data_IF_460772014674
#
_entry.id   IF_460772014674
#
_cell.length_a   1.000
_cell.length_b   1.000
_cell.length_c   1.000
_cell.angle_alpha   90.00
_cell.angle_beta   90.00
_cell.angle_gamma   90.00
#
_symmetry.space_group_name_H-M   'P 1'
#
loop_
_entity.id
_entity.type
_entity.pdbx_description
1 polymer ?
#
# COMPACT_ATOMS: atom_id res chain seq x y z
N UNK A 1 13.62 2.58 -13.08
CA UNK A 1 14.47 2.60 -11.60
C UNK A 1 15.10 4.15 -11.54
N UNK A 2 14.91 4.57 -10.46
CA UNK A 2 16.06 6.22 -10.47
C UNK A 2 17.39 5.38 -9.68
N UNK A 3 18.66 5.02 -10.16
CA UNK A 3 19.55 4.57 -9.12
C UNK A 3 20.37 5.18 -8.45
N UNK A 4 20.93 6.64 -8.76
CA UNK A 4 21.64 8.19 -8.66
C UNK A 4 21.15 8.79 -8.33
N UNK A 5 21.64 9.88 -8.40
CA UNK A 5 21.29 11.32 -8.22
C UNK A 5 22.63 12.26 -8.17
N UNK A 6 23.51 12.36 -9.36
CA UNK A 6 24.93 13.05 -9.48
C UNK A 6 25.25 14.49 -9.10
N UNK A 7 26.01 14.72 -8.34
CA UNK A 7 26.36 16.23 -7.35
C UNK A 7 27.62 16.65 -7.94
N UNK A 8 27.64 17.60 -7.98
CA UNK A 8 28.63 18.30 -8.67
C UNK A 8 29.94 17.79 -7.48
N UNK A 9 29.63 17.87 -5.82
CA UNK A 9 30.18 17.34 -4.80
C UNK A 9 29.22 15.97 -3.65
N UNK A 10 29.59 15.54 -3.32
CA UNK A 10 28.59 14.44 -2.61
C UNK A 10 27.52 15.02 -1.61
N UNK A 11 27.79 16.28 -0.66
CA UNK A 11 26.59 17.23 -0.02
C UNK A 11 26.56 18.24 -0.11
N UNK A 12 27.25 18.92 -1.36
CA UNK A 12 27.50 20.30 -1.10
C UNK A 12 27.66 20.35 -3.16
N UNK A 13 27.10 21.62 -3.72
CA UNK A 13 26.76 22.10 -5.23
C UNK A 13 25.66 21.81 -5.77
N UNK A 14 24.94 21.67 -6.49
CA UNK A 14 24.01 21.59 -7.46
C UNK A 14 23.68 20.11 -7.88
N UNK A 15 22.45 19.61 -7.79
CA UNK A 15 22.16 18.60 -8.80
C UNK A 15 22.77 18.69 -10.08
N UNK A 16 23.14 18.15 -10.97
CA UNK A 16 23.75 17.71 -12.30
C UNK A 16 23.07 16.53 -13.35
N UNK A 17 22.34 15.50 -12.76
CA UNK A 17 21.94 14.76 -13.61
C UNK A 17 20.93 13.53 -12.92
N UNK A 18 21.29 12.38 -13.09
CA UNK A 18 20.79 11.34 -12.68
C UNK A 18 21.53 9.68 -13.33
N UNK A 19 21.47 8.78 -12.78
CA UNK A 19 21.82 7.29 -13.43
C UNK A 19 20.19 6.73 -12.96
N UNK A 20 19.55 5.94 -14.34
CA UNK A 20 18.74 5.68 -14.32
C UNK A 20 19.02 4.10 -15.14
N UNK A 21 18.39 2.74 -14.58
CA UNK A 21 17.71 1.23 -15.25
C UNK A 21 16.65 1.20 -15.37
N UNK A 22 16.88 0.55 -16.82
CA UNK A 22 15.62 0.43 -17.16
C UNK A 22 14.67 -0.60 -17.15
N UNK A 23 13.43 -0.83 -16.33
CA UNK A 23 12.78 -2.06 -15.93
C UNK A 23 11.18 -2.62 -16.78
N UNK A 24 11.65 -3.24 -17.59
CA UNK A 24 10.71 -3.63 -18.55
C UNK A 24 9.61 -4.35 -17.70
N UNK A 25 8.43 -4.36 -18.49
CA UNK A 25 7.38 -5.27 -18.11
C UNK A 25 7.06 -5.96 -19.25
N UNK A 26 6.81 -7.25 -19.20
CA UNK A 26 6.45 -8.31 -20.38
C UNK A 26 5.09 -8.91 -19.59
N UNK A 27 4.36 -9.25 -20.83
CA UNK A 27 3.40 -9.96 -20.67
C UNK A 27 3.13 -11.12 -20.53
N UNK A 28 2.85 -11.24 -18.96
CA UNK A 28 2.79 -13.51 -18.41
C UNK A 28 3.01 -14.02 -19.70
N UNK A 29 1.65 -14.20 -20.60
CA UNK A 29 1.68 -15.40 -21.19
C UNK A 29 2.23 -15.42 -22.89
N UNK A 30 2.17 -14.24 -23.63
CA UNK A 30 3.33 -14.04 -24.67
C UNK A 30 4.51 -13.82 -24.83
N UNK A 31 5.09 -13.37 -22.88
CA UNK A 31 6.54 -12.58 -23.37
C UNK A 31 6.73 -11.36 -24.13
N UNK A 32 5.72 -11.14 -24.36
CA UNK A 32 6.45 -9.85 -25.04
C UNK A 32 6.50 -8.53 -24.10
N UNK A 33 7.16 -7.50 -24.63
CA UNK A 33 7.26 -6.99 -23.79
C UNK A 33 6.42 -5.64 -24.15
N UNK A 34 5.87 -5.42 -22.83
CA UNK A 34 4.83 -4.24 -22.83
C UNK A 34 5.36 -2.60 -22.91
N UNK A 35 4.49 -2.27 -24.27
CA UNK A 35 5.06 -0.59 -24.45
C UNK A 35 4.61 0.42 -24.11
N UNK A 36 4.87 1.37 -23.51
CA UNK A 36 4.17 2.11 -22.97
C UNK A 36 3.27 2.84 -23.92
N UNK A 37 2.02 3.21 -24.12
CA UNK A 37 0.57 4.18 -24.44
C UNK A 37 1.15 5.72 -25.30
N UNK A 38 2.17 6.14 -24.30
CA UNK A 38 3.05 7.68 -24.27
C UNK A 38 4.66 7.62 -24.82
N UNK A 39 5.20 7.73 -26.42
CA UNK A 39 6.03 7.30 -26.40
C UNK A 39 7.00 9.34 -27.09
N UNK A 40 7.48 10.36 -26.16
CA UNK A 40 7.99 11.26 -27.07
C UNK A 40 9.54 10.84 -27.58
N UNK A 41 9.73 9.64 -27.79
CA UNK A 41 11.22 9.19 -28.18
C UNK A 41 12.02 9.83 -28.03
N UNK A 42 12.56 10.37 -26.50
CA UNK A 42 13.29 11.10 -26.06
C UNK A 42 14.17 10.38 -25.16
N UNK A 43 14.12 9.18 -24.69
CA UNK A 43 14.69 8.06 -23.84
C UNK A 43 14.74 6.64 -25.00
N UNK A 44 16.22 6.28 -24.39
CA UNK A 44 16.11 5.29 -25.46
C UNK A 44 15.74 4.01 -23.99
N UNK A 45 14.78 3.37 -24.43
CA UNK A 45 14.09 2.40 -23.54
C UNK A 45 14.69 0.94 -23.86
N UNK A 46 15.53 0.68 -24.85
CA UNK A 46 16.73 -0.52 -24.92
C UNK A 46 17.58 -0.76 -24.38
N UNK A 47 18.01 0.32 -23.83
CA UNK A 47 19.48 0.41 -22.73
C UNK A 47 19.16 -0.16 -21.36
N UNK A 48 20.01 -0.60 -20.70
CA UNK A 48 19.73 -1.43 -19.43
C UNK A 48 20.05 0.08 -18.55
N UNK A 49 20.86 0.54 -18.67
CA UNK A 49 21.25 1.85 -17.90
C UNK A 49 21.73 3.38 -18.62
N UNK A 50 20.79 4.41 -18.54
CA UNK A 50 20.98 5.74 -18.80
C UNK A 50 21.67 6.92 -17.73
N UNK A 51 22.44 7.61 -18.50
CA UNK A 51 22.89 8.93 -17.69
C UNK A 51 22.47 10.30 -18.15
N UNK A 52 21.45 10.74 -17.45
CA UNK A 52 20.81 12.02 -17.68
C UNK A 52 21.53 13.35 -17.48
N UNK A 53 22.15 14.33 -18.36
CA UNK A 53 22.47 15.97 -17.91
C UNK A 53 21.12 16.68 -17.50
N UNK A 54 21.28 16.97 -16.46
CA UNK A 54 20.24 17.93 -16.16
C UNK A 54 20.57 19.62 -15.88
N UNK A 55 20.38 20.17 -17.15
CA UNK A 55 20.66 21.58 -17.77
C UNK A 55 20.52 22.16 -16.63
N UNK A 56 19.24 22.38 -16.06
CA UNK A 56 17.95 22.90 -14.94
C UNK A 56 18.45 22.56 -13.60
N UNK A 57 17.41 21.35 -13.78
CA UNK A 57 16.93 20.60 -12.46
C UNK A 57 17.30 19.77 -12.44
N UNK A 58 16.47 18.47 -11.68
CA UNK A 58 15.92 17.29 -11.45
C UNK A 58 14.85 17.17 -10.98
N UNK A 59 13.60 16.26 -11.32
CA UNK A 59 12.42 16.63 -10.43
C UNK A 59 11.99 15.51 -10.20
N UNK A 60 11.91 14.94 -8.83
CA UNK A 60 11.89 13.72 -8.41
C UNK A 60 9.97 13.72 -8.29
N UNK A 61 9.46 12.08 -9.31
CA UNK A 61 7.92 11.61 -9.19
C UNK A 61 8.07 10.26 -9.20
N UNK A 62 9.27 9.52 -8.69
CA UNK A 62 9.10 8.62 -8.63
C UNK A 62 7.93 7.11 -8.19
N UNK A 63 6.76 8.22 -7.32
CA UNK A 63 6.08 7.41 -6.80
C UNK A 63 6.80 7.41 -5.28
N UNK A 64 5.77 7.03 -3.95
CA UNK A 64 6.30 6.38 -3.00
C UNK A 64 7.01 5.40 -2.92
N UNK A 65 7.08 4.72 -1.42
CA UNK A 65 7.69 4.55 -0.79
C UNK A 65 7.39 2.60 0.09
N UNK A 66 6.70 2.04 -0.08
CA UNK A 66 5.54 0.96 0.56
C UNK A 66 5.90 -0.08 0.13
N UNK A 67 6.48 -0.37 -1.42
CA UNK A 67 7.19 -1.22 -2.17
C UNK A 67 8.70 -1.82 -1.32
N UNK A 68 9.01 -0.93 -0.80
CA UNK A 68 10.18 -0.72 -0.03
C UNK A 68 10.18 -1.51 1.33
N UNK A 69 10.29 -3.12 1.72
CA UNK A 69 10.20 -3.29 2.70
C UNK A 69 11.28 -2.59 3.97
N UNK A 70 12.18 -2.29 3.45
CA UNK A 70 13.49 -1.68 4.66
C UNK A 70 12.81 -0.49 4.94
N UNK A 71 12.68 0.32 3.71
CA UNK A 71 12.03 1.76 4.26
C UNK A 71 10.65 2.12 4.96
N UNK A 72 9.70 1.28 4.65
CA UNK A 72 8.45 1.10 5.64
C UNK A 72 8.52 0.37 7.05
N UNK A 73 9.15 -0.24 7.26
CA UNK A 73 10.12 -0.72 8.73
C UNK A 73 10.92 0.08 9.39
N UNK A 74 11.20 1.13 8.94
CA UNK A 74 11.95 2.32 9.74
C UNK A 74 11.32 2.49 10.69
N UNK A 75 9.89 2.77 10.33
CA UNK A 75 8.26 3.52 10.90
C UNK A 75 7.72 2.65 11.96
N UNK A 76 7.79 1.05 11.38
CA UNK A 76 6.54 0.24 11.97
C UNK A 76 7.26 -1.35 11.60
N UNK A 77 7.85 -2.14 12.40
CA UNK A 77 8.33 -3.18 11.80
C UNK A 77 7.75 -4.23 11.42
N UNK A 78 5.89 -4.15 11.75
CA UNK A 78 4.95 -4.46 11.81
C UNK A 78 4.56 -4.59 10.11
N UNK A 79 5.30 -3.75 9.05
CA UNK A 79 4.88 -3.62 7.65
C UNK A 79 6.39 -4.22 7.46
N UNK A 80 7.04 -5.47 7.75
CA UNK A 80 8.11 -6.60 6.91
C UNK A 80 7.32 -7.47 6.32
N UNK A 81 5.85 -7.24 6.21
CA UNK A 81 5.20 -8.34 5.69
C UNK A 81 4.52 -8.31 4.24
N UNK A 82 5.44 -9.45 3.22
CA UNK A 82 5.54 -9.29 2.02
C UNK A 82 4.00 -9.45 1.37
N UNK A 83 3.35 -9.97 1.97
CA UNK A 83 1.66 -10.28 1.52
C UNK A 83 0.84 -8.88 1.58
N UNK A 84 1.14 -7.40 2.25
CA UNK A 84 0.54 -6.41 2.11
C UNK A 84 0.45 -6.20 0.79
N UNK A 85 -0.66 -5.53 0.44
CA UNK A 85 -0.84 -4.99 -0.97
C UNK A 85 -0.12 -3.23 -0.75
N UNK A 86 0.62 -3.11 -1.71
CA UNK A 86 0.93 -1.80 -1.76
C UNK A 86 0.41 -1.20 -2.79
N UNK A 87 -0.41 0.11 -3.34
CA UNK A 87 -1.18 0.19 -4.25
C UNK A 87 -1.25 -0.45 -5.16
N UNK A 88 -1.06 -0.36 -6.65
CA UNK A 88 -1.34 -1.53 -7.93
C UNK A 88 -0.30 -2.46 -8.18
N UNK A 89 -0.07 -2.97 -7.82
CA UNK A 89 1.24 -4.06 -7.25
C UNK A 89 1.15 -4.77 -8.60
N UNK A 90 0.18 -5.28 -9.47
CA UNK A 90 -0.49 -6.39 -10.73
C UNK A 90 0.82 -5.44 -11.39
N UNK A 91 0.38 -4.04 -11.53
CA UNK A 91 1.02 -3.70 -13.06
C UNK A 91 2.04 -3.11 -12.24
N UNK A 92 2.78 -3.05 -11.57
CA UNK A 92 3.78 -2.25 -10.87
C UNK A 92 5.09 -3.19 -11.21
N UNK A 93 4.82 -4.18 -10.26
CA UNK A 93 5.39 -5.73 -10.26
C UNK A 93 6.68 -5.41 -9.05
N UNK A 94 7.59 -5.90 -9.13
CA UNK A 94 8.76 -6.56 -8.29
C UNK A 94 8.94 -4.74 -7.91
N UNK A 95 9.21 -3.83 -8.81
CA UNK A 95 10.17 -2.60 -8.19
C UNK A 95 8.48 -1.53 -7.93
N UNK A 96 7.26 -1.92 -7.48
CA UNK A 96 5.83 -1.13 -7.36
C UNK A 96 6.43 -0.01 -6.11
N UNK A 97 6.08 1.10 -6.07
CA UNK A 97 6.57 1.80 -5.01
C UNK A 97 7.99 1.48 -4.46
N UNK A 98 9.21 1.36 -5.27
CA UNK A 98 10.42 1.54 -4.52
C UNK A 98 11.20 1.99 -4.20
N UNK A 99 10.60 3.11 -3.86
CA UNK A 99 11.16 4.00 -2.92
C UNK A 99 12.79 4.40 -3.47
N UNK A 100 12.53 3.92 -4.94
CA UNK A 100 14.23 4.73 -5.52
C UNK A 100 14.39 5.91 -5.59
N UNK A 101 13.45 6.98 -6.19
CA UNK A 101 13.97 8.57 -5.56
C UNK A 101 14.13 9.01 -4.77
N UNK A 102 13.77 8.48 -3.35
CA UNK A 102 13.68 8.59 -1.68
C UNK A 102 14.96 8.82 -1.52
N UNK A 103 15.34 6.85 -1.55
CA UNK A 103 16.76 6.36 -1.87
C UNK A 103 17.62 7.50 -2.14
N UNK A 104 17.66 7.61 -3.64
CA UNK A 104 18.49 8.48 -4.50
C UNK A 104 18.74 9.69 -3.84
N UNK A 105 17.93 10.43 -3.10
CA UNK A 105 17.77 11.74 -2.18
C UNK A 105 18.10 11.70 -1.08
N UNK A 106 18.24 10.67 -0.06
CA UNK A 106 19.27 10.24 0.94
C UNK A 106 20.55 9.95 0.95
N UNK A 107 20.83 9.57 -0.16
CA UNK A 107 22.29 9.52 -0.57
C UNK A 107 22.73 10.36 -0.83
N UNK A 108 22.43 11.43 -0.83
CA UNK A 108 22.89 12.89 -1.45
C UNK A 108 22.94 13.72 -0.34
N UNK A 109 22.05 13.72 0.91
CA UNK A 109 21.82 14.24 1.89
C UNK A 109 20.55 14.96 2.37
N UNK A 110 19.49 14.37 1.92
CA UNK A 110 18.30 14.46 1.53
C UNK A 110 17.76 14.58 2.72
N UNK A 111 16.60 15.08 3.60
CA UNK A 111 16.24 14.56 4.48
C UNK A 111 14.51 14.59 3.85
N UNK A 112 13.55 13.79 5.25
CA UNK A 112 12.44 13.10 4.85
C UNK A 112 11.49 14.01 5.51
N UNK A 113 10.55 13.98 6.13
CA UNK A 113 9.44 14.20 6.46
C UNK A 113 8.43 13.31 6.06
N UNK A 114 6.99 13.36 7.00
CA UNK A 114 5.79 12.79 6.78
C UNK A 114 5.99 11.42 7.36
N UNK A 115 7.31 11.07 7.50
CA UNK A 115 7.23 9.49 7.59
C UNK A 115 6.42 8.79 8.32
N UNK A 116 5.96 9.21 9.45
CA UNK A 116 4.87 8.82 10.66
C UNK A 116 3.39 9.13 10.24
N UNK A 117 3.01 9.90 9.01
CA UNK A 117 1.98 10.33 8.72
C UNK A 117 1.23 9.19 7.97
N UNK A 118 1.57 8.04 7.49
CA UNK A 118 1.01 7.08 6.92
C UNK A 118 0.28 6.07 7.79
N UNK A 119 1.25 6.02 9.58
CA UNK A 119 -0.13 5.36 10.37
C UNK A 119 -0.95 6.61 11.01
N UNK A 120 -1.30 7.84 10.93
CA UNK A 120 -2.05 8.73 11.64
C UNK A 120 -3.02 8.84 10.50
N UNK A 121 -2.63 9.29 9.31
CA UNK A 121 -3.78 9.55 8.54
C UNK A 121 -4.35 8.53 7.52
N UNK A 122 -5.94 8.77 7.36
CA UNK A 122 -6.56 7.49 6.93
C UNK A 122 -6.57 6.89 5.85
N UNK A 123 -6.36 7.66 5.01
CA UNK A 123 -6.55 7.57 3.28
C UNK A 123 -4.84 6.53 3.56
N UNK A 124 -4.11 6.40 4.58
CA UNK A 124 -2.44 6.21 4.15
C UNK A 124 -2.03 4.87 4.90
N UNK A 125 -2.64 4.78 5.94
CA UNK A 125 -2.83 3.86 7.30
C UNK A 125 -3.59 2.16 7.03
N UNK A 126 -2.56 1.32 6.86
CA UNK A 126 -2.75 0.04 6.79
C UNK A 126 -4.00 -0.34 6.89
N UNK A 127 -4.78 -0.51 6.20
CA UNK A 127 -6.42 -1.19 6.53
C UNK A 127 -6.81 -2.78 5.62
N UNK A 128 -7.37 -3.21 6.24
CA UNK A 128 -8.08 -4.58 5.68
C UNK A 128 -8.93 -4.01 4.39
N UNK A 129 -8.70 -4.74 3.41
CA UNK A 129 -9.05 -4.52 1.84
C UNK A 129 -10.88 -4.80 1.70
N UNK A 130 -11.61 -4.02 1.41
CA UNK A 130 -12.90 -4.85 1.05
C UNK A 130 -13.14 -5.18 -0.26
N UNK A 131 -12.09 -5.69 -0.68
CA UNK A 131 -12.29 -6.91 -2.02
C UNK A 131 -11.04 -7.93 -1.54
N UNK A 132 -11.76 -9.11 -1.84
CA UNK A 132 -11.33 -10.74 -1.81
C UNK A 132 -10.67 -10.98 -2.87
N UNK A 133 -10.04 -12.50 -3.04
CA UNK A 133 -9.45 -13.42 -4.02
C UNK A 133 -9.16 -12.65 -4.96
N UNK A 134 -8.03 -11.79 -4.65
CA UNK A 134 -7.43 -11.46 -5.63
C UNK A 134 -6.15 -10.53 -5.48
N UNK A 135 -5.35 -10.85 -6.27
CA UNK A 135 -3.79 -9.55 -6.07
C UNK A 135 -3.79 -8.53 -5.63
N UNK A 136 -4.95 -7.81 -6.37
CA UNK A 136 -4.71 -6.38 -6.34
C UNK A 136 -6.25 -6.26 -6.29
N UNK A 137 -6.49 -5.49 -4.84
CA UNK A 137 -7.37 -4.80 -4.03
C UNK A 137 -7.54 -3.25 -4.95
N UNK A 138 -6.76 -2.94 -5.34
CA UNK A 138 -6.77 -1.56 -5.34
C UNK A 138 -7.42 -1.56 -6.72
N UNK A 139 -8.40 -1.31 -7.13
CA UNK A 139 -9.05 -0.51 -8.11
C UNK A 139 -10.31 -1.73 -8.78
N UNK A 140 -10.98 -1.28 -10.24
CA UNK A 140 -11.99 -2.30 -10.45
C UNK A 140 -11.43 -3.00 -11.87
N UNK A 141 -10.43 -3.99 -11.51
CA UNK A 141 -9.74 -4.13 -12.76
C UNK A 141 -10.58 -5.07 -13.77
N UNK A 142 -10.70 -5.19 -14.69
CA UNK A 142 -11.79 -6.15 -15.92
C UNK A 142 -10.97 -6.78 -16.94
N UNK A 143 -11.08 -7.83 -17.92
CA UNK A 143 -10.61 -7.97 -18.68
C UNK A 143 -10.37 -7.20 -20.19
N UNK A 144 -9.39 -7.17 -20.59
CA UNK A 144 -8.88 -5.96 -21.33
C UNK A 144 -8.17 -4.45 -20.57
N UNK A 145 -7.94 -4.91 -19.23
CA UNK A 145 -7.27 -3.18 -18.87
C UNK A 145 -6.01 -4.18 -19.06
N UNK A 146 -4.86 -3.25 -19.11
CA UNK A 146 -3.38 -3.62 -19.36
C UNK A 146 -2.82 -4.48 -17.81
N UNK A 147 -2.84 -3.96 -16.87
CA UNK A 147 -3.00 -4.72 -15.46
C UNK A 147 -3.84 -6.18 -15.10
N UNK A 148 -5.06 -6.50 -15.53
CA UNK A 148 -5.63 -7.59 -15.81
C UNK A 148 -4.99 -8.82 -15.42
N UNK A 149 -3.78 -8.94 -16.86
CA UNK A 149 -3.37 -9.98 -17.20
C UNK A 149 -2.04 -10.42 -15.87
N UNK A 150 -2.22 -9.50 -14.89
CA UNK A 150 -1.06 -9.81 -13.91
C UNK A 150 -2.04 -10.01 -12.55
N UNK A 151 -3.30 -9.33 -12.51
CA UNK A 151 -3.88 -9.48 -11.03
C UNK A 151 -4.45 -10.42 -11.42
N UNK A 152 -5.11 -11.28 -12.88
CA UNK A 152 -5.34 -12.35 -13.19
C UNK A 152 -7.43 -12.35 -12.55
N UNK A 153 -7.70 -11.55 -11.35
CA UNK A 153 -8.77 -11.86 -10.68
C UNK A 153 -8.96 -10.60 -10.70
N UNK A 154 -10.48 -10.18 -11.27
CA UNK A 154 -11.03 -8.70 -10.50
C UNK A 154 -10.79 -8.77 -8.94
N UNK A 155 -11.51 -9.97 -8.23
CA UNK A 155 -12.03 -10.01 -6.70
C UNK A 155 -13.29 -9.77 -6.31
N UNK A 156 -13.77 -10.09 -5.24
CA UNK A 156 -15.12 -10.21 -4.81
C UNK A 156 -15.64 -9.17 -3.91
N UNK A 157 -15.72 -7.89 -4.64
CA UNK A 157 -15.85 -6.61 -3.45
C UNK A 157 -17.28 -7.07 -2.31
N UNK A 158 -16.97 -6.80 -1.01
CA UNK A 158 -17.59 -6.91 0.35
C UNK A 158 -18.36 -5.37 0.21
N UNK A 159 -19.84 -5.45 0.34
CA UNK A 159 -20.55 -4.47 0.52
C UNK A 159 -20.68 -4.51 2.94
N UNK A 160 -21.00 -3.73 3.52
CA UNK A 160 -20.86 -3.45 4.85
C UNK A 160 -22.00 -5.09 5.44
N UNK A 161 -22.93 -5.65 4.91
CA UNK A 161 -23.57 -6.40 5.24
C UNK A 161 -22.55 -8.03 5.17
N UNK A 162 -22.13 -7.87 3.97
CA UNK A 162 -21.22 -8.82 3.44
C UNK A 162 -20.46 -9.53 4.38
N UNK A 163 -19.98 -8.99 5.11
CA UNK A 163 -18.59 -8.99 6.72
C UNK A 163 -19.66 -10.13 7.50
N UNK A 164 -20.91 -10.16 7.59
CA UNK A 164 -21.71 -10.91 8.08
C UNK A 164 -21.57 -12.62 7.71
N UNK A 165 -21.32 -13.39 6.55
CA UNK A 165 -21.16 -14.29 6.12
C UNK A 165 -19.95 -14.91 6.32
N UNK A 166 -19.34 -14.34 6.52
CA UNK A 166 -17.79 -15.13 6.73
C UNK A 166 -17.12 -15.06 7.91
N UNK A 167 -15.30 -15.46 8.11
CA UNK A 167 -14.95 -14.96 9.01
C UNK A 167 -13.33 -15.33 8.33
N UNK A 168 -12.88 -14.31 9.36
CA UNK A 168 -11.16 -13.72 8.86
C UNK A 168 -10.22 -14.56 9.93
N UNK A 169 -9.34 -15.51 9.39
CA UNK A 169 -8.28 -16.19 9.89
C UNK A 169 -7.07 -15.51 9.49
N UNK A 170 -6.07 -15.84 10.35
CA UNK A 170 -4.65 -15.15 10.28
C UNK A 170 -4.08 -17.06 9.63
N UNK A 171 -2.57 -16.74 9.20
CA UNK A 171 -1.87 -17.70 8.73
C UNK A 171 -1.85 -18.91 9.32
N UNK A 172 -2.62 -19.11 10.94
CA UNK A 172 -2.02 -20.27 11.60
C UNK A 172 -3.66 -20.94 11.64
N UNK A 173 -4.76 -19.99 11.13
CA UNK A 173 -6.19 -20.51 11.09
C UNK A 173 -7.03 -19.75 12.22
N UNK A 174 -6.17 -18.85 12.99
CA UNK A 174 -6.87 -18.79 14.32
C UNK A 174 -7.30 -17.27 13.62
N UNK A 175 -9.19 -16.92 14.68
CA UNK A 175 -9.59 -15.66 14.51
C UNK A 175 -9.13 -14.58 15.32
N UNK A 176 -8.94 -13.15 14.78
CA UNK A 176 -7.91 -12.25 15.60
C UNK A 176 -9.31 -10.74 15.44
N UNK A 177 -10.46 -10.80 15.11
CA UNK A 177 -11.21 -9.86 15.42
C UNK A 177 -12.47 -10.00 14.82
N UNK A 178 -13.58 -9.05 14.89
CA UNK A 178 -14.69 -8.86 14.63
C UNK A 178 -15.37 -8.22 13.27
N UNK A 179 -15.08 -9.27 12.30
CA UNK A 179 -15.13 -8.94 10.74
C UNK A 179 -16.35 -7.72 10.57
N UNK A 180 -17.18 -8.07 10.95
CA UNK A 180 -18.31 -6.69 11.05
C UNK A 180 -18.21 -5.18 10.79
N UNK A 181 -17.36 -5.30 11.98
CA UNK A 181 -16.52 -4.12 12.12
C UNK A 181 -15.24 -3.32 11.21
N UNK A 182 -14.72 -4.37 11.23
CA UNK A 182 -13.30 -3.68 9.89
C UNK A 182 -14.20 -2.97 8.71
N UNK A 183 -15.49 -2.74 7.98
CA UNK A 183 -15.71 -1.48 7.41
C UNK A 183 -15.58 -0.45 8.56
N UNK A 184 -16.02 -0.31 9.40
CA UNK A 184 -15.99 0.87 10.67
C UNK A 184 -14.31 1.51 10.98
N UNK A 185 -13.54 0.32 10.82
CA UNK A 185 -12.14 0.77 10.41
C UNK A 185 -11.77 1.69 9.45
N UNK A 186 -12.81 1.71 8.58
CA UNK A 186 -12.32 3.05 6.87
C UNK A 186 -12.70 3.87 7.42
N UNK A 187 -13.75 4.27 8.42
CA UNK A 187 -14.94 5.74 8.34
C UNK A 187 -14.80 6.75 9.74
N UNK A 188 -13.72 7.55 9.17
CA UNK A 188 -13.46 8.65 10.00
C UNK A 188 -11.98 8.66 10.07
N UNK A 189 -11.14 9.45 9.42
CA UNK A 189 -10.09 10.44 9.75
C UNK A 189 -9.63 10.46 11.48
N UNK A 190 -8.70 10.04 11.81
CA UNK A 190 -8.08 10.66 12.73
C UNK A 190 -8.03 12.25 12.57
N UNK A 191 -8.88 12.84 13.32
CA UNK A 191 -9.95 14.02 13.15
C UNK A 191 -8.81 14.57 13.93
N UNK A 192 -7.76 14.94 13.16
CA UNK A 192 -6.34 15.94 13.60
C UNK A 192 -5.64 16.70 12.33
N UNK A 193 -5.34 17.58 12.05
CA UNK A 193 -6.42 18.54 12.49
C UNK A 193 -7.87 19.05 11.65
N UNK A 194 -9.01 18.85 12.02
CA UNK A 194 -9.82 19.83 11.62
C UNK A 194 -9.77 20.79 10.82
N UNK A 195 -10.35 21.00 9.70
CA UNK A 195 -9.99 21.60 8.78
C UNK A 195 -10.50 21.36 7.28
N UNK A 196 -10.36 20.18 7.12
CA UNK A 196 -10.83 19.66 5.80
C UNK A 196 -12.62 19.45 5.82
N UNK A 197 -13.34 19.43 4.72
CA UNK A 197 -14.45 19.32 4.45
C UNK A 197 -15.27 18.16 4.90
N UNK A 198 -16.23 18.62 5.69
CA UNK A 198 -17.53 17.97 6.19
C UNK A 198 -17.28 17.50 7.68
N UNK A 199 -16.19 18.00 8.46
CA UNK A 199 -15.90 18.57 10.17
C UNK A 199 -16.81 19.59 10.34
N UNK A 200 -18.23 19.58 10.97
CA UNK A 200 -18.87 20.15 11.54
C UNK A 200 -18.71 20.45 13.11
N UNK A 201 -17.44 20.48 13.58
CA UNK A 201 -16.96 21.45 14.76
C UNK A 201 -16.19 22.05 14.17
N UNK A 202 -15.47 23.39 14.71
CA UNK A 202 -14.28 24.63 14.63
C UNK A 202 -13.43 23.87 15.67
N UNK A 203 -12.34 23.53 14.53
CA UNK A 203 -10.88 23.66 15.14
C UNK A 203 -10.59 24.93 15.78
N UNK A 204 -10.09 25.19 16.90
CA UNK A 204 -10.13 26.79 17.28
C UNK A 204 -8.04 26.63 17.11
N UNK A 205 -7.64 27.41 16.62
CA UNK A 205 -6.08 27.27 16.62
C UNK A 205 -5.75 27.62 17.46
N UNK A 206 -4.66 26.90 17.87
CA UNK A 206 -4.05 27.40 19.36
C UNK A 206 -4.51 27.18 20.80
N UNK A 207 -5.88 26.28 20.64
CA UNK A 207 -6.15 25.75 21.67
C UNK A 207 -5.63 24.73 22.60
N UNK A 208 -5.27 24.59 23.75
CA UNK A 208 -5.07 23.53 24.22
C UNK A 208 -6.06 22.60 24.42
N UNK A 209 -7.15 22.99 24.25
CA UNK A 209 -8.47 22.19 24.74
C UNK A 209 -8.47 21.39 23.78
N UNK A 210 -8.13 21.11 22.38
CA UNK A 210 -8.29 20.00 21.28
C UNK A 210 -7.40 18.85 22.05
N UNK A 211 -7.07 18.93 23.57
CA UNK A 211 -6.64 17.83 23.75
C UNK A 211 -7.10 16.71 25.16
N UNK A 212 -8.62 17.58 24.93
CA UNK A 212 -9.41 16.90 26.14
C UNK A 212 -9.73 15.34 26.12
N UNK A 213 -9.99 14.88 27.23
CA UNK A 213 -9.55 13.16 26.82
C UNK A 213 -11.16 12.71 26.40
N UNK A 214 -12.35 13.60 26.51
CA UNK A 214 -13.13 13.33 25.71
C UNK A 214 -13.19 13.67 24.33
N UNK A 215 -11.83 14.66 23.85
CA UNK A 215 -12.08 14.72 22.74
C UNK A 215 -11.08 14.25 21.93
N UNK A 216 -10.26 13.45 22.95
CA UNK A 216 -9.27 12.31 22.42
C UNK A 216 -9.83 11.15 22.13
N UNK A 217 -10.90 10.41 22.47
CA UNK A 217 -12.05 9.56 22.65
C UNK A 217 -12.54 9.27 20.87
N UNK A 218 -13.15 11.00 20.64
CA UNK A 218 -14.16 10.89 19.91
C UNK A 218 -13.46 10.74 18.34
N UNK A 219 -11.98 11.24 18.82
CA UNK A 219 -11.46 11.70 17.37
C UNK A 219 -10.05 10.62 16.98
N UNK A 220 -10.32 9.38 18.05
CA UNK A 220 -8.99 8.59 17.57
C UNK A 220 -9.64 7.30 17.28
N UNK A 221 -9.88 6.74 15.84
CA UNK A 221 -10.75 5.83 15.68
C UNK A 221 -9.64 5.14 15.10
N UNK A 222 -9.13 3.89 16.04
CA UNK A 222 -7.90 2.86 15.46
C UNK A 222 -8.42 1.99 14.84
N UNK A 223 -7.51 2.20 13.57
CA UNK A 223 -8.20 0.59 12.72
C UNK A 223 -7.30 -0.66 13.17
N UNK A 224 -8.22 -0.87 14.41
CA UNK A 224 -7.58 -2.02 15.42
C UNK A 224 -7.93 -3.19 14.53
N UNK A 225 -8.62 -3.40 13.73
CA UNK A 225 -8.48 -4.68 12.91
C UNK A 225 -7.67 -4.84 11.74
N UNK A 226 -6.57 -3.77 11.33
CA UNK A 226 -4.54 -3.89 11.01
C UNK A 226 -4.27 -4.15 11.63
N UNK A 227 -4.00 -3.17 12.69
CA UNK A 227 -3.41 -3.67 14.14
C UNK A 227 -3.43 -5.32 14.31
N UNK A 228 -4.72 -5.85 14.31
CA UNK A 228 -5.07 -7.29 14.43
C UNK A 228 -4.55 -8.15 13.37
N UNK A 229 -4.95 -7.90 12.52
CA UNK A 229 -4.40 -8.44 11.14
C UNK A 229 -3.09 -8.76 10.71
N UNK A 230 -2.31 -7.61 11.21
CA UNK A 230 -0.82 -7.72 11.42
C UNK A 230 0.16 -8.18 12.83
N UNK A 231 -0.85 -9.20 13.62
CA UNK A 231 -0.36 -9.06 15.02
C UNK A 231 0.31 -10.65 14.63
N UNK A 232 1.67 -10.80 15.58
CA UNK A 232 2.70 -11.73 15.17
C UNK A 232 1.85 -13.16 15.65
N UNK A 233 2.24 -13.93 15.07
CA UNK A 233 1.75 -15.42 15.40
C UNK A 233 2.65 -16.92 15.41
N UNK A 234 2.25 -17.89 15.19
CA UNK A 234 3.07 -18.68 15.52
C UNK A 234 4.12 -19.18 14.02
N UNK A 235 3.76 -18.40 13.04
CA UNK A 235 4.36 -18.38 12.06
C UNK A 235 5.17 -17.39 11.53
N UNK A 236 5.41 -16.40 12.56
CA UNK A 236 5.75 -15.31 12.87
C UNK A 236 7.56 -15.54 13.39
N UNK A 237 8.53 -15.45 11.69
CA UNK A 237 9.92 -15.89 12.35
C UNK A 237 11.09 -14.75 12.57
N UNK A 238 11.82 -14.77 13.29
CA UNK A 238 12.90 -13.31 12.93
C UNK A 238 13.83 -13.64 11.17
N UNK A 239 13.80 -12.54 10.51
CA UNK A 239 14.26 -11.62 11.62
C UNK A 239 12.93 -10.44 11.24
N UNK A 240 11.76 -10.71 10.89
CA UNK A 240 10.74 -9.89 10.14
C UNK A 240 9.29 -10.22 10.81
N UNK A 241 9.25 -11.25 11.74
CA UNK A 241 8.43 -11.80 12.08
C UNK A 241 6.77 -11.23 11.80
N UNK A 242 7.06 -11.43 10.40
CA UNK A 242 5.86 -11.53 9.25
C UNK A 242 4.20 -12.38 10.20
N UNK A 243 3.16 -11.95 9.95
CA UNK A 243 1.95 -12.39 9.96
C UNK A 243 1.51 -13.09 9.34
N UNK A 244 1.82 -13.31 8.27
CA UNK A 244 1.43 -13.91 6.78
C UNK A 244 -0.36 -13.14 6.73
N UNK A 245 -0.59 -14.17 5.41
CA UNK A 245 -1.82 -13.50 4.81
C UNK A 245 -3.22 -14.14 5.45
N UNK A 246 -4.31 -13.51 5.30
CA UNK A 246 -4.87 -13.47 5.70
C UNK A 246 -6.12 -14.31 4.66
N UNK A 247 -6.95 -15.02 5.56
CA UNK A 247 -8.24 -15.62 4.81
C UNK A 247 -9.80 -15.35 4.92
N UNK A 248 -10.39 -15.00 3.82
CA UNK A 248 -11.77 -15.01 4.04
C UNK A 248 -12.65 -16.59 4.08
N UNK A 249 -12.65 -16.95 5.09
CA UNK A 249 -13.52 -18.63 5.26
C UNK A 249 -14.74 -18.50 5.30
N UNK A 250 -15.67 -19.53 4.23
CA UNK A 250 -17.18 -19.10 4.27
C UNK A 250 -17.41 -20.33 3.42
N UNK A 251 -18.47 -20.55 3.02
CA UNK A 251 -19.37 -22.31 2.69
C UNK A 251 -20.31 -21.12 1.38
N UNK A 252 -20.94 -22.55 0.76
CA UNK A 252 -22.08 -22.39 -0.50
C UNK A 252 -23.23 -21.80 0.50
N UNK A 253 -23.18 -21.88 1.71
CA UNK A 253 -24.91 -20.84 1.87
C UNK A 253 -24.70 -19.70 1.86
N UNK A 254 -23.08 -18.95 2.60
CA UNK A 254 -22.92 -17.63 2.25
C UNK A 254 -23.11 -17.18 0.52
N UNK A 255 -22.76 -18.07 0.20
CA UNK A 255 -22.67 -17.70 -1.49
C UNK A 255 -24.33 -17.41 -2.10
N UNK A 256 -25.06 -18.48 -1.87
CA UNK A 256 -26.44 -18.64 -1.82
C UNK A 256 -27.11 -17.09 -1.16
N UNK A 257 -26.75 -16.47 0.25
CA UNK A 257 -27.19 -15.66 0.68
C UNK A 257 -26.41 -14.28 -0.27
N UNK A 258 -25.38 -13.95 -0.60
CA UNK A 258 -24.64 -12.75 -0.75
C UNK A 258 -25.08 -12.46 -2.67
N UNK A 259 -24.64 -14.24 -3.30
CA UNK A 259 -24.53 -13.73 -4.49
C UNK A 259 -23.80 -13.19 -5.32
N UNK A 260 -22.50 -13.46 -4.12
CA UNK A 260 -21.18 -13.24 -4.79
C UNK A 260 -20.58 -14.46 -6.02
N UNK A 261 -20.09 -13.84 -7.19
CA UNK A 261 -20.30 -13.91 -8.51
C UNK A 261 -18.89 -15.26 -8.43
N UNK A 262 -19.09 -16.67 -8.10
CA UNK A 262 -17.92 -17.19 -8.24
C UNK A 262 -17.51 -18.02 -9.41
N UNK A 263 -16.98 -16.71 -10.23
CA UNK A 263 -16.76 -17.39 -11.59
C UNK A 263 -15.83 -16.20 -11.90
N UNK A 264 -15.24 -16.54 -12.96
CA UNK A 264 -14.56 -15.53 -13.90
C UNK A 264 -15.25 -13.89 -14.50
N UNK A 265 -14.65 -13.19 -14.43
CA UNK A 265 -13.55 -12.58 -14.00
C UNK A 265 -13.13 -12.15 -12.75
N UNK A 266 -14.34 -12.65 -11.56
CA UNK A 266 -14.34 -12.71 -10.21
C UNK A 266 -13.18 -13.01 -9.72
N UNK A 267 -12.97 -14.40 -10.14
CA UNK A 267 -12.15 -15.40 -9.73
C UNK A 267 -11.01 -16.14 -10.59
N UNK A 268 -9.89 -16.26 -10.32
CA UNK A 268 -8.93 -16.72 -11.86
C UNK A 268 -9.58 -18.83 -11.07
N UNK A 269 -9.29 -19.24 -12.52
CA UNK A 269 -9.13 -20.54 -12.15
C UNK A 269 -8.28 -20.84 -11.58
N UNK A 270 -8.66 -21.62 -10.29
CA UNK A 270 -7.73 -22.18 -9.05
C UNK A 270 -6.89 -23.28 -10.32
N UNK A 271 -5.45 -23.42 -9.05
CA UNK A 271 -5.07 -22.90 -7.92
C UNK A 271 -4.20 -21.50 -8.75
N UNK A 272 -4.87 -20.30 -8.33
CA UNK A 272 -4.14 -18.92 -8.89
C UNK A 272 -3.13 -18.58 -7.42
N UNK A 273 -3.20 -19.11 -6.34
CA UNK A 273 -3.27 -19.02 -5.28
C UNK A 273 -3.41 -18.04 -4.07
N UNK A 274 -4.74 -17.57 -4.23
CA UNK A 274 -5.89 -16.17 -3.94
C UNK A 274 -7.05 -16.63 -3.64
N UNK A 275 -7.34 -17.67 -4.46
CA UNK A 275 -9.14 -18.17 -3.89
C UNK A 275 -9.17 -19.53 -4.05
N UNK A 276 -9.36 -20.44 -2.70
CA UNK A 276 -9.59 -21.84 -3.09
C UNK A 276 -10.71 -22.21 -2.73
N UNK A 277 -11.43 -23.39 -3.32
CA UNK A 277 -12.59 -24.24 -2.89
C UNK A 277 -12.18 -25.79 -2.86
N UNK A 278 -12.97 -26.59 -1.50
CA UNK A 278 -12.55 -27.67 -0.99
C UNK A 278 -14.09 -28.66 -0.66
N UNK A 279 -14.19 -29.45 -0.55
CA UNK A 279 -15.18 -29.84 0.03
C UNK A 279 -15.55 -30.35 1.48
N UNK A 280 -14.18 -29.95 2.05
CA UNK A 280 -13.88 -29.88 3.66
C UNK A 280 -12.58 -28.96 4.07
N UNK A 281 -12.89 -28.68 5.52
CA UNK A 281 -12.01 -27.74 5.83
C UNK A 281 -10.35 -28.13 6.05
N UNK A 282 -10.27 -29.50 6.47
CA UNK A 282 -8.63 -30.05 5.92
C UNK A 282 -7.96 -30.16 4.62
N UNK A 283 -8.94 -29.98 3.45
CA UNK A 283 -8.66 -30.22 2.44
C UNK A 283 -8.24 -28.48 1.80
N UNK A 284 -9.09 -27.99 2.57
CA UNK A 284 -9.36 -26.13 1.98
C UNK A 284 -7.86 -25.84 2.30
N UNK A 285 -7.16 -25.80 3.95
CA UNK A 285 -6.20 -25.92 4.68
C UNK A 285 -5.02 -26.40 3.41
N UNK A 286 -5.19 -27.45 3.34
CA UNK A 286 -4.30 -27.55 1.87
C UNK A 286 -3.79 -27.02 0.87
N UNK A 287 -5.17 -26.49 0.41
CA UNK A 287 -4.64 -25.77 -1.13
C UNK A 287 -4.26 -25.01 -1.09
N UNK A 288 -4.58 -23.72 0.59
CA UNK A 288 -4.00 -22.86 0.48
C UNK A 288 -2.38 -22.48 1.02
N UNK A 289 -2.33 -23.72 0.66
CA UNK A 289 -0.73 -23.34 1.00
C UNK A 289 0.32 -23.31 -0.18
N UNK A 290 -0.77 -23.26 -1.19
CA UNK A 290 0.26 -22.44 -2.91
C UNK A 290 0.25 -20.89 -2.77
N UNK A 291 -0.17 -20.45 -1.82
CA UNK A 291 -0.13 -18.99 -1.92
C UNK A 291 1.36 -18.50 -1.51
N UNK A 292 1.96 -17.71 -1.91
CA UNK A 292 3.29 -17.16 -1.86
C UNK A 292 3.58 -16.84 -0.47
N UNK A 293 3.18 -16.37 -0.11
CA UNK A 293 3.30 -15.67 1.39
C UNK A 293 2.63 -16.68 2.52
N UNK A 294 1.77 -18.04 2.20
CA UNK A 294 1.60 -18.78 3.39
C UNK A 294 2.43 -19.54 3.80
N UNK A 295 2.97 -19.48 5.26
CA UNK A 295 4.29 -20.43 5.97
C UNK A 295 4.03 -21.46 6.64
N UNK A 296 2.29 -21.41 7.20
CA UNK A 296 1.98 -22.28 8.44
C UNK A 296 1.06 -22.95 7.66
N UNK A 297 0.56 -24.30 7.70
CA UNK A 297 -0.60 -25.06 7.49
C UNK A 297 -1.38 -24.25 8.36
N UNK A 298 -3.15 -23.94 8.07
CA UNK A 298 -3.76 -23.31 8.83
C UNK A 298 -4.63 -24.43 9.94
N UNK A 299 -3.83 -24.52 10.77
CA UNK A 299 -3.80 -25.44 11.55
C UNK A 299 -5.10 -25.79 13.00
N UNK A 300 -5.28 -24.47 12.98
CA UNK A 300 -6.35 -24.02 14.02
C UNK A 300 -8.06 -23.89 12.96
N UNK A 301 -8.29 -24.15 11.69
CA UNK A 301 -8.81 -23.86 11.55
C UNK A 301 -10.52 -24.54 11.20
N UNK A 302 -10.28 -25.93 11.53
CA UNK A 302 -11.16 -26.50 11.65
C UNK A 302 -12.19 -26.16 13.16
N UNK A 303 -10.73 -25.87 14.34
CA UNK A 303 -11.21 -25.76 15.43
C UNK A 303 -11.98 -24.42 15.84
N UNK A 304 -11.49 -23.09 14.97
CA UNK A 304 -12.37 -22.42 15.05
C UNK A 304 -13.32 -22.41 13.93
N UNK A 305 -13.74 -22.81 13.01
CA UNK A 305 -15.03 -23.12 12.36
C UNK A 305 -16.07 -23.54 13.03
N UNK A 306 -15.72 -24.48 14.08
CA UNK A 306 -16.60 -25.39 15.09
C UNK A 306 -16.68 -24.41 15.80
N UNK A 307 -16.00 -23.37 16.65
CA UNK A 307 -16.34 -22.75 18.11
C UNK A 307 -17.30 -21.86 17.15
N UNK A 308 -17.30 -21.07 16.03
CA UNK A 308 -17.79 -19.88 14.97
C UNK A 308 -18.85 -20.29 15.17
N UNK A 309 -19.40 -21.70 14.56
CA UNK A 309 -20.42 -22.20 14.38
C UNK A 309 -21.55 -22.28 15.52
N UNK A 310 -20.79 -22.52 16.96
CA UNK A 310 -21.35 -22.38 18.13
C UNK A 310 -22.06 -21.06 18.49
N UNK A 311 -20.79 -20.55 18.72
CA UNK A 311 -21.70 -19.07 18.80
C UNK A 311 -22.74 -18.36 18.03
N UNK A 312 -22.31 -19.06 16.21
CA UNK A 312 -23.93 -18.34 15.02
C UNK A 312 -25.05 -19.53 15.79
N UNK A 313 -24.72 -20.19 16.75
CA UNK A 313 -26.11 -21.44 16.88
C UNK A 313 -26.82 -20.11 18.50
N UNK A 314 -25.96 -19.81 19.14
CA UNK A 314 -26.45 -18.92 20.50
C UNK A 314 -26.45 -17.66 20.16
N UNK A 315 -25.87 -17.16 19.03
CA UNK A 315 -26.36 -15.75 18.14
C UNK A 315 -25.14 -14.74 18.88
N UNK A 316 -24.20 -15.34 20.11
CA UNK A 316 -23.32 -14.47 20.37
C UNK A 316 -21.80 -14.95 20.64
N UNK A 317 -20.68 -14.05 19.56
CA UNK A 317 -19.88 -14.84 19.74
C UNK A 317 -18.70 -13.88 21.24
N UNK A 318 -18.04 -15.02 21.62
CA UNK A 318 -17.71 -14.55 23.40
C UNK A 318 -16.20 -14.12 23.29
N UNK A 319 -15.43 -14.11 21.83
CA UNK A 319 -14.37 -13.59 21.67
C UNK A 319 -13.73 -12.53 21.25
N UNK A 320 -14.92 -12.21 20.03
CA UNK A 320 -14.90 -10.68 19.53
C UNK A 320 -16.18 -9.92 19.48
N UNK A 321 -17.30 -10.56 20.06
CA UNK A 321 -18.43 -9.78 20.33
C UNK A 321 -19.24 -9.75 18.94
N UNK A 322 -19.01 -10.37 18.14
CA UNK A 322 -20.04 -10.29 16.86
C UNK A 322 -20.90 -10.70 16.62
N UNK A 323 -21.99 -10.18 16.18
CA UNK A 323 -23.54 -11.25 15.88
C UNK A 323 -23.36 -12.13 15.15
N UNK A 324 -22.80 -13.24 15.53
CA UNK A 324 -23.01 -14.81 15.07
C UNK A 324 -24.15 -14.97 14.28
N UNK A 325 -24.65 -14.88 13.31
CA UNK A 325 -25.77 -15.27 12.42
C UNK A 325 -25.39 -16.48 11.64
N UNK A 326 -24.73 -16.59 11.15
CA UNK A 326 -24.79 -17.79 10.52
C UNK A 326 -23.14 -18.86 10.39
N UNK A 327 -23.77 -20.18 10.24
CA UNK A 327 -22.58 -20.72 10.56
C UNK A 327 -22.14 -21.29 9.22
N UNK A 328 -20.60 -21.55 8.95
CA UNK A 328 -19.71 -21.76 7.86
C UNK A 328 -20.03 -23.42 8.29
N UNK A 329 -20.76 -24.40 7.27
CA UNK A 329 -21.03 -25.65 7.48
C UNK A 329 -21.92 -26.62 6.39
N UNK A 330 -21.70 -25.37 5.34
CA UNK A 330 -22.60 -26.09 4.21
C UNK A 330 -21.48 -26.57 3.02
N UNK A 331 -20.91 -27.49 2.79
CA UNK A 331 -19.95 -27.62 1.52
C UNK A 331 -20.55 -26.91 0.24
N UNK A 332 -19.61 -26.88 -0.73
CA UNK A 332 -18.08 -26.69 -0.60
C UNK A 332 -17.62 -25.65 0.40
N UNK A 333 -16.56 -25.37 0.91
CA UNK A 333 -16.03 -24.53 1.65
C UNK A 333 -15.34 -23.86 0.91
N UNK A 334 -14.87 -22.75 0.99
CA UNK A 334 -14.00 -21.65 0.28
C UNK A 334 -12.66 -20.65 1.54
N UNK A 335 -11.74 -20.34 0.99
CA UNK A 335 -10.68 -19.52 1.28
C UNK A 335 -10.52 -18.44 0.07
N UNK A 336 -10.88 -16.86 0.75
CA UNK A 336 -10.38 -15.91 -0.42
C UNK A 336 -9.30 -15.40 0.80
N UNK A 337 -8.16 -14.64 -0.33
CA UNK A 337 -6.95 -14.23 0.24
C UNK A 337 -7.77 -12.38 0.44
N UNK A 338 -7.80 -11.96 1.60
CA UNK A 338 -7.45 -10.38 1.48
C UNK A 338 -6.35 -9.78 2.13
N UNK A 339 -6.03 -8.43 1.22
CA UNK A 339 -4.99 -8.15 2.18
C UNK A 339 -5.49 -7.06 3.12
N UNK A 340 -4.39 -6.86 4.06
CA UNK A 340 -4.02 -5.17 4.09
C UNK A 340 -3.48 -4.59 3.47
N UNK A 341 -3.79 -3.46 2.68
CA UNK A 341 -3.19 -2.86 2.06
C UNK A 341 -2.80 -1.37 2.56
N UNK A 342 -1.66 -1.16 1.95
CA UNK A 342 -0.99 0.38 1.99
C UNK A 342 -1.19 1.26 0.80
N UNK A 343 -1.69 2.31 0.84
CA UNK A 343 -2.32 2.66 -0.68
C UNK A 343 -1.61 4.25 -1.22
N UNK A 344 -0.53 4.75 -0.11
CA UNK A 344 -0.07 5.83 -0.72
C UNK A 344 1.05 6.43 0.20
N UNK A 345 1.86 6.69 -0.15
CA UNK A 345 2.98 7.55 0.55
C UNK A 345 2.77 8.91 1.02
N UNK A 346 2.77 9.02 2.36
CA UNK A 346 2.67 10.77 2.86
C UNK A 346 4.24 10.71 3.33
N UNK A 347 4.71 9.74 3.65
CA UNK A 347 6.47 10.08 4.27
C UNK A 347 7.22 10.05 2.79
N UNK A 348 8.32 10.96 2.93
CA UNK A 348 9.05 11.33 1.49
C UNK A 348 10.14 11.89 1.96
N UNK A 349 10.68 12.34 0.86
CA UNK A 349 11.50 13.66 0.84
C UNK A 349 10.86 15.14 1.16
N UNK A 350 11.91 15.74 2.44
CA UNK A 350 11.23 17.10 2.68
C UNK A 350 11.48 17.65 1.63
N UNK A 351 10.54 19.03 1.33
CA UNK A 351 10.43 19.87 0.70
C UNK A 351 9.93 21.13 1.18
N UNK A 352 10.32 22.36 0.41
CA UNK A 352 10.00 23.64 0.91
C UNK A 352 8.86 23.85 0.52
N UNK A 353 8.00 25.50 0.25
CA UNK A 353 6.89 25.52 -0.36
C UNK A 353 6.97 25.88 -2.09
N UNK A 354 8.53 25.59 -2.50
CA UNK A 354 8.40 25.63 -4.22
C UNK A 354 8.80 24.38 -4.60
N UNK A 355 8.22 23.51 -3.62
CA UNK A 355 9.11 21.63 -3.67
C UNK A 355 10.24 21.24 -4.30
N UNK A 356 11.29 22.42 -3.73
CA UNK A 356 12.73 22.08 -3.98
C UNK A 356 13.03 21.28 -2.33
N UNK A 357 13.81 20.05 -2.46
CA UNK A 357 14.30 19.65 -1.77
C UNK A 357 15.30 19.70 -0.79
N UNK A 358 15.26 19.74 0.29
CA UNK A 358 16.04 20.31 1.52
C UNK A 358 16.49 19.25 2.55
N UNK A 359 18.23 19.09 2.57
CA UNK A 359 19.30 18.60 3.52
C UNK A 359 18.76 18.82 5.08
N UNK A 360 19.09 17.55 5.79
CA UNK A 360 18.93 17.59 7.64
C UNK A 360 19.34 18.98 8.28
N UNK A 361 20.13 19.64 7.40
CA UNK A 361 20.55 20.81 7.68
C UNK A 361 19.56 22.34 8.10
N UNK A 362 18.32 21.87 6.63
CA UNK A 362 17.34 22.32 6.51
C UNK A 362 17.57 23.43 5.25
N UNK A 363 18.99 23.32 4.85
CA UNK A 363 19.26 23.84 3.05
C UNK A 363 18.86 23.51 2.35
N UNK A 364 18.63 23.81 0.68
CA UNK A 364 17.82 23.63 -0.35
C UNK A 364 18.82 22.72 -1.05
N UNK A 365 18.61 21.38 -1.10
CA UNK A 365 19.37 20.80 -2.23
C UNK A 365 19.24 21.90 -3.40
N UNK A 366 20.45 22.53 -3.90
CA UNK A 366 19.73 23.56 -5.58
C UNK A 366 19.77 21.84 -6.79
N UNK A 367 19.35 22.48 -7.25
CA UNK A 367 18.33 22.21 -8.77
C UNK A 367 17.92 20.84 -8.17
N UNK A 368 17.08 20.25 -7.32
CA UNK A 368 16.46 19.54 -7.06
C UNK A 368 15.39 19.55 -6.26
N UNK A 369 14.56 18.88 -7.31
CA UNK A 369 12.96 18.55 -6.60
C UNK A 369 12.42 17.54 -6.50
N UNK A 370 11.19 17.60 -5.76
CA UNK A 370 10.53 16.40 -5.47
C UNK A 370 8.73 16.70 -5.66
N UNK A 371 7.91 16.19 -5.98
CA UNK A 371 6.40 15.86 -6.18
C UNK A 371 5.56 14.66 -5.75
N UNK A 372 4.76 14.57 -5.66
CA UNK A 372 3.34 13.26 -5.39
C UNK A 372 3.98 12.77 -4.16
N UNK A 373 4.01 11.37 -4.25
CA UNK A 373 4.37 10.46 -3.33
C UNK A 373 6.10 10.33 -2.80
N UNK A 374 6.99 10.75 -4.13
CA UNK A 374 8.14 11.11 -3.79
C UNK A 374 8.69 11.77 -2.40
N UNK A 375 7.62 13.45 -2.48
CA UNK A 375 7.49 14.12 -1.67
C UNK A 375 7.18 13.30 0.15
N UNK A 376 7.42 14.24 1.04
CA UNK A 376 7.05 13.87 2.49
C UNK A 376 6.17 15.21 3.00
N UNK A 377 5.58 15.28 4.16
CA UNK A 377 5.03 16.03 5.10
C UNK A 377 3.57 16.52 4.78
N UNK A 378 2.69 16.24 3.52
CA UNK A 378 1.92 16.88 2.66
C UNK A 378 0.30 16.27 3.41
N UNK A 379 -0.64 16.79 3.47
CA UNK A 379 -1.88 15.95 3.68
C UNK A 379 -2.81 15.51 2.89
N UNK A 380 -2.54 15.95 1.72
CA UNK A 380 -3.38 15.85 0.45
C UNK A 380 -2.19 14.16 -0.18
N UNK A 381 -3.46 13.20 -0.82
CA UNK A 381 -3.14 12.46 -1.72
C UNK A 381 -3.24 12.67 -2.67
N UNK A 382 -3.28 11.45 -4.62
CA UNK A 382 -3.50 11.11 -5.29
C UNK A 382 -3.22 12.03 -6.46
N UNK A 383 -3.66 11.83 -7.51
CA UNK A 383 -3.34 12.97 -8.44
C UNK A 383 -3.12 14.30 -8.44
N UNK A 384 -3.77 14.88 -7.53
CA UNK A 384 -4.31 16.28 -7.30
C UNK A 384 -2.75 16.79 -6.99
N UNK A 385 -2.17 15.99 -5.53
CA UNK A 385 -1.02 16.27 -5.27
C UNK A 385 0.20 16.12 -6.28
N UNK A 386 0.32 15.70 -7.17
CA UNK A 386 1.53 15.09 -8.11
C UNK A 386 1.22 15.95 -9.27
N UNK A 387 0.26 16.69 -9.68
CA UNK A 387 0.24 17.77 -10.89
C UNK A 387 0.62 19.17 -10.18
N UNK A 388 0.29 19.58 -9.00
CA UNK A 388 0.39 20.37 -8.22
C UNK A 388 1.63 20.77 -8.08
N UNK A 389 2.55 19.56 -7.55
CA UNK A 389 4.04 19.40 -6.84
C UNK A 389 4.58 19.43 -8.54
N UNK A 390 4.36 19.28 -9.16
CA UNK A 390 4.99 19.01 -10.86
C UNK A 390 5.25 20.29 -11.49
N UNK A 391 4.01 20.99 -11.30
CA UNK A 391 3.21 22.63 -11.98
C UNK A 391 4.29 23.53 -11.05
N UNK A 392 4.49 22.91 -9.89
CA UNK A 392 5.20 24.01 -8.72
C UNK A 392 6.99 23.78 -9.06
N UNK A 393 7.23 22.71 -9.07
CA UNK A 393 8.96 22.36 -9.90
C UNK A 393 9.04 22.86 -10.81
N UNK A 394 8.02 22.33 -12.09
CA UNK A 394 9.04 23.03 -12.91
C UNK A 394 9.09 24.24 -13.23
N UNK A 395 7.76 25.65 -12.59
CA UNK A 395 7.99 26.21 -12.43
C UNK A 395 8.89 27.15 -12.11
N UNK A 396 9.50 26.66 -10.91
CA UNK A 396 10.59 27.42 -9.91
C UNK A 396 11.84 26.69 -10.49
N UNK A 397 12.31 25.38 -11.09
CA UNK A 397 13.15 25.07 -11.59
C UNK A 397 13.95 26.16 -12.52
N UNK A 398 12.49 26.49 -13.57
CA UNK A 398 13.08 27.39 -14.62
C UNK A 398 13.92 29.20 -13.92
N UNK A 399 13.27 29.72 -12.68
CA UNK A 399 13.14 30.17 -12.16
C UNK A 399 14.53 30.71 -10.90
N UNK A 400 14.74 28.96 -10.68
CA UNK A 400 16.16 29.13 -10.19
C UNK A 400 17.23 29.36 -10.83
N UNK A 401 17.69 30.68 -10.79
CA UNK A 401 19.08 31.26 -11.60
C UNK A 401 20.21 29.98 -11.15
N UNK A 402 21.44 29.78 -11.93
CA UNK A 402 22.27 29.06 -11.42
C UNK A 402 22.73 30.39 -9.85
N UNK A 403 22.70 30.12 -9.10
CA UNK A 403 22.98 30.95 -8.18
C UNK A 403 24.68 31.52 -8.55
N UNK A 404 25.34 32.54 -8.37
CA UNK A 404 26.42 33.01 -9.07
C UNK A 404 27.58 32.28 -7.83
N UNK A 405 28.39 31.55 -8.28
CA UNK A 405 29.12 30.91 -7.53
C UNK A 405 30.44 29.86 -8.26
N UNK A 406 29.71 28.86 -8.64
CA UNK A 406 30.18 28.07 -9.29
C UNK A 406 30.43 27.83 -10.81
N UNK A 407 32.24 27.96 -10.64
CA UNK A 407 32.37 28.22 -12.40
C UNK A 407 32.10 26.39 -13.16
N UNK A 408 31.22 26.38 -14.10
CA UNK A 408 31.11 25.11 -14.80
C UNK A 408 32.93 25.06 -15.58
N UNK A 409 33.25 23.99 -14.79
CA UNK A 409 34.38 23.56 -15.62
C UNK A 409 33.91 22.51 -16.84
N UNK A 410 34.15 23.28 -17.94
CA UNK A 410 34.26 22.57 -18.78
C UNK A 410 35.16 21.44 -18.96
N UNK A 411 34.88 20.44 -18.10
CA UNK A 411 35.67 19.09 -18.72
C UNK A 411 34.88 18.10 -19.44
N UNK A 412 34.86 17.64 -20.97
CA UNK A 412 34.70 16.66 -21.79
C UNK A 412 34.85 15.30 -21.06
N UNK A 413 33.80 14.51 -21.10
CA UNK A 413 33.56 12.96 -20.91
C UNK A 413 32.52 12.52 -21.35
#
# INVERSE_FOLDING_TARGET
>A
HMDEIIREEQFTGRVLGIRASYTPRFHPDTGERLESYWRDGNIDERTENINIRAKKAVVIGTGGMHGNIQLRTMMDPRLSEPSLEVGTSSLMGPLNMDGSGVLAGMKIGANLAGMMQNYQHYNASPRIASTMGTRDSVGRIFPGHPSFLFAKARGIDLSRSDWEHLILVNQVGNRFYDESAVPDGSIESARYPLGSSNTRTPFTPEDWRNTSVQHIQENYTRTAAADAAMAINEGSEPPDYAPGPIWAIFDAAAIQRTGWQIRYPYIAEPPDGYFHIADTLEELAEKIMVHPYQRMPLKYLEETVAKYNDFAERGVDDDFEKKAMHKIATPPFYAASIAVRLLDSYGGLRINGKAQVVDMQGEVIQSLYAGGEASGGGEMHGLGRALVHGFMAGTNAIDETNLPGVPISKRSI
#
